data_IF_858616156933
#
_entry.id   IF_858616156933
#
_cell.length_a   1.000
_cell.length_b   1.000
_cell.length_c   1.000
_cell.angle_alpha   90.00
_cell.angle_beta   90.00
_cell.angle_gamma   90.00
#
_symmetry.space_group_name_H-M   'P 1'
#
loop_
_entity.id
_entity.type
_entity.pdbx_description
1 polymer ?
#
# COMPACT_ATOMS: atom_id res chain seq x y z
N UNK A 1 -40.87 39.01 -46.65
CA UNK A 1 -39.33 39.57 -47.24
C UNK A 1 -38.64 39.52 -46.18
N UNK A 2 -37.42 38.80 -45.25
CA UNK A 2 -36.25 38.92 -45.48
C UNK A 2 -35.89 37.73 -44.99
N UNK A 3 -34.72 36.90 -45.19
CA UNK A 3 -34.05 35.51 -45.00
C UNK A 3 -33.35 36.33 -44.35
N UNK A 4 -32.77 35.54 -43.12
CA UNK A 4 -31.54 35.44 -42.61
C UNK A 4 -31.33 33.73 -41.82
N UNK A 5 -30.08 33.32 -42.67
CA UNK A 5 -29.38 32.00 -42.48
C UNK A 5 -28.43 32.35 -41.89
N UNK A 6 -28.18 31.65 -40.06
CA UNK A 6 -26.77 31.51 -39.32
C UNK A 6 -27.03 30.15 -39.08
N UNK A 7 -26.59 29.36 -39.02
CA UNK A 7 -25.04 28.67 -39.24
C UNK A 7 -24.82 27.89 -37.98
N UNK A 8 -24.57 26.70 -38.09
CA UNK A 8 -24.97 25.19 -37.27
C UNK A 8 -23.36 24.80 -36.70
N UNK A 9 -22.89 25.94 -35.98
CA UNK A 9 -21.30 25.58 -35.56
C UNK A 9 -20.99 26.06 -34.17
N UNK A 10 -21.81 26.29 -33.59
CA UNK A 10 -21.00 26.59 -32.27
C UNK A 10 -21.54 25.65 -30.89
N UNK A 11 -21.08 24.50 -30.97
CA UNK A 11 -21.99 23.80 -30.15
C UNK A 11 -21.43 22.58 -29.96
N UNK A 12 -20.04 22.50 -30.61
CA UNK A 12 -18.90 21.39 -30.45
C UNK A 12 -17.93 22.27 -30.11
N UNK A 13 -17.30 23.22 -29.84
CA UNK A 13 -16.13 23.83 -28.80
C UNK A 13 -16.55 23.43 -27.67
N UNK A 14 -17.38 23.42 -26.72
CA UNK A 14 -17.86 23.68 -25.58
C UNK A 14 -17.71 21.98 -24.72
N UNK A 15 -18.37 21.34 -25.87
CA UNK A 15 -18.09 20.03 -25.59
C UNK A 15 -16.77 19.19 -25.69
N UNK A 16 -15.80 19.70 -26.08
CA UNK A 16 -14.59 19.52 -25.76
C UNK A 16 -13.61 19.79 -24.48
N UNK A 17 -14.45 21.08 -23.88
CA UNK A 17 -13.72 21.33 -22.75
C UNK A 17 -13.89 20.70 -21.70
N UNK A 18 -15.32 20.29 -21.86
CA UNK A 18 -15.94 19.41 -20.51
C UNK A 18 -15.47 17.83 -20.52
N UNK A 19 -14.96 17.37 -21.59
CA UNK A 19 -14.67 16.06 -21.78
C UNK A 19 -12.82 16.08 -20.94
N UNK A 20 -11.83 16.82 -21.47
CA UNK A 20 -10.72 16.79 -21.35
C UNK A 20 -10.58 17.31 -19.68
N UNK A 21 -11.50 17.72 -18.82
CA UNK A 21 -11.34 17.74 -17.45
C UNK A 21 -11.49 17.00 -17.05
N UNK A 22 -12.49 15.55 -17.21
CA UNK A 22 -12.57 14.74 -16.79
C UNK A 22 -12.31 13.50 -16.86
N UNK A 23 -11.29 13.21 -18.23
CA UNK A 23 -10.18 12.22 -18.30
C UNK A 23 -9.38 12.51 -17.37
N UNK A 24 -8.71 13.39 -17.02
CA UNK A 24 -7.32 13.86 -16.79
C UNK A 24 -8.13 13.75 -14.56
N UNK A 25 -9.26 13.57 -14.47
CA UNK A 25 -9.38 12.94 -12.94
C UNK A 25 -9.29 11.81 -12.44
N UNK A 26 -8.85 11.20 -13.29
CA UNK A 26 -9.09 9.48 -13.63
C UNK A 26 -7.92 9.44 -13.40
N UNK A 27 -6.85 9.51 -13.29
CA UNK A 27 -5.61 9.17 -13.47
C UNK A 27 -5.06 9.38 -11.71
N UNK A 28 -5.73 9.65 -10.94
CA UNK A 28 -5.33 10.18 -9.37
C UNK A 28 -5.95 9.61 -8.37
N UNK A 29 -6.01 8.14 -8.88
CA UNK A 29 -6.50 7.24 -7.88
C UNK A 29 -5.27 7.28 -6.49
N UNK A 30 -5.70 7.60 -5.28
CA UNK A 30 -4.99 7.72 -4.24
C UNK A 30 -4.51 6.17 -3.78
N UNK A 31 -3.90 5.57 -4.64
CA UNK A 31 -3.22 4.06 -3.28
C UNK A 31 -3.49 3.92 -2.19
N UNK A 32 -5.09 3.32 -1.61
CA UNK A 32 -5.06 2.88 -0.24
C UNK A 32 -4.35 2.23 0.45
N UNK A 33 -3.48 2.71 1.20
CA UNK A 33 -2.25 1.77 2.01
C UNK A 33 -2.90 1.14 2.73
N UNK A 34 -3.26 -0.45 2.52
CA UNK A 34 -3.57 -1.37 3.54
C UNK A 34 -3.02 -0.97 4.88
N UNK A 35 -3.76 -0.81 5.82
CA UNK A 35 -3.36 -1.17 6.81
C UNK A 35 -2.95 -2.65 7.39
N UNK A 36 -2.07 -3.03 7.34
CA UNK A 36 -0.95 -4.45 7.60
C UNK A 36 -1.69 -4.71 8.93
N UNK A 37 -2.62 -5.92 8.79
CA UNK A 37 -3.57 -6.04 10.00
C UNK A 37 -2.31 -7.24 10.66
N UNK A 38 -2.50 -7.19 12.14
CA UNK A 38 -1.55 -8.15 12.86
C UNK A 38 -2.41 -9.25 13.21
N UNK A 39 -2.18 -10.70 13.09
CA UNK A 39 -2.78 -11.95 13.46
C UNK A 39 -3.80 -11.74 14.80
N UNK A 40 -4.52 -11.94 15.40
CA UNK A 40 -5.34 -11.69 16.71
C UNK A 40 -4.00 -12.47 17.78
N UNK A 41 -3.43 -13.14 17.51
CA UNK A 41 -2.33 -14.22 18.39
C UNK A 41 -0.89 -13.65 18.50
N UNK A 42 -1.10 -12.43 18.04
CA UNK A 42 0.39 -11.68 17.66
C UNK A 42 0.15 -10.39 18.46
N UNK A 43 1.00 -10.24 19.55
CA UNK A 43 0.88 -9.02 20.34
C UNK A 43 2.46 -8.35 20.22
N UNK A 44 1.87 -6.72 19.49
CA UNK A 44 2.97 -6.05 19.31
C UNK A 44 3.97 -5.61 20.30
N UNK A 45 5.01 -5.79 20.78
CA UNK A 45 6.53 -5.35 21.57
C UNK A 45 6.76 -3.98 21.57
N UNK A 46 8.03 -3.68 22.15
CA UNK A 46 8.50 -2.31 21.94
C UNK A 46 9.15 -2.31 20.40
N UNK A 47 9.10 -1.12 20.08
CA UNK A 47 10.15 -0.67 18.65
C UNK A 47 11.51 0.44 19.01
N UNK A 48 12.59 -0.56 18.51
CA UNK A 48 14.12 0.52 18.99
C UNK A 48 14.59 0.50 17.65
N UNK A 49 14.69 1.71 17.09
CA UNK A 49 15.93 1.79 15.98
C UNK A 49 15.12 1.23 14.39
N UNK A 50 14.24 1.14 14.35
CA UNK A 50 13.52 0.47 13.53
C UNK A 50 12.99 -0.60 13.31
N UNK A 51 13.46 -1.13 14.61
CA UNK A 51 13.19 -2.96 14.88
C UNK A 51 11.86 -3.32 15.90
N UNK A 52 10.57 -3.84 15.50
CA UNK A 52 9.58 -3.99 16.10
C UNK A 52 9.46 -5.37 16.80
N UNK A 53 9.38 -5.88 18.12
CA UNK A 53 9.26 -6.86 18.69
C UNK A 53 7.74 -7.49 18.74
N UNK A 54 7.52 -8.52 17.85
CA UNK A 54 6.01 -9.30 18.19
C UNK A 54 6.45 -10.91 19.22
N UNK A 55 5.52 -10.72 19.69
CA UNK A 55 5.17 -12.09 20.84
C UNK A 55 4.13 -12.48 20.48
N UNK A 56 4.26 -13.98 20.17
CA UNK A 56 3.38 -14.68 20.12
C UNK A 56 3.17 -15.39 21.46
N UNK A 57 1.42 -16.08 21.52
CA UNK A 57 0.89 -17.07 22.90
C UNK A 57 2.44 -17.93 23.12
N UNK A 58 2.51 -18.79 21.82
CA UNK A 58 3.28 -19.92 22.50
C UNK A 58 4.66 -19.77 22.85
N UNK A 59 4.88 -18.36 23.62
CA UNK A 59 6.16 -17.70 23.68
C UNK A 59 7.23 -17.04 22.67
N UNK A 60 7.30 -17.44 21.37
CA UNK A 60 8.01 -17.10 20.01
C UNK A 60 7.91 -15.81 20.39
N UNK A 61 8.93 -15.06 19.83
CA UNK A 61 9.62 -13.70 19.36
C UNK A 61 10.31 -13.56 18.23
N UNK A 62 9.76 -12.70 17.25
CA UNK A 62 9.94 -11.92 15.86
C UNK A 62 10.27 -10.68 16.21
N UNK A 63 11.77 -10.36 15.73
CA UNK A 63 12.51 -9.12 15.34
C UNK A 63 12.08 -8.68 14.26
N UNK A 64 11.17 -7.79 13.73
CA UNK A 64 11.37 -7.23 12.45
C UNK A 64 11.94 -6.00 12.64
N UNK A 65 12.60 -6.39 11.17
CA UNK A 65 13.40 -5.15 10.61
C UNK A 65 12.89 -4.71 9.26
N UNK A 66 12.01 -3.83 8.74
CA UNK A 66 11.60 -3.31 7.44
C UNK A 66 12.62 -3.23 6.50
N UNK A 67 12.87 -3.35 5.38
CA UNK A 67 13.37 -3.42 4.16
C UNK A 67 12.92 -2.86 2.68
N UNK A 68 12.19 -2.50 2.16
CA UNK A 68 11.75 -2.01 0.92
C UNK A 68 12.35 -2.27 0.11
N UNK A 69 13.65 -1.89 0.00
CA UNK A 69 14.57 -1.45 -1.61
C UNK A 69 15.23 -3.00 -1.89
N UNK A 70 14.73 -3.75 -1.42
CA UNK A 70 14.93 -5.16 -2.48
C UNK A 70 13.78 -5.96 -1.71
N UNK A 71 13.27 -6.79 -3.35
CA UNK A 71 12.62 -8.20 -3.18
C UNK A 71 13.09 -8.98 -2.83
N UNK A 72 13.73 -9.25 -1.47
CA UNK A 72 14.19 -10.48 -0.96
C UNK A 72 13.93 -10.20 0.63
N UNK A 73 13.57 -11.07 1.37
CA UNK A 73 13.49 -11.67 2.55
C UNK A 73 14.52 -12.69 3.34
N UNK A 74 15.03 -11.89 4.43
CA UNK A 74 16.30 -12.69 5.10
C UNK A 74 15.59 -13.24 6.20
N UNK A 75 15.50 -14.45 6.49
CA UNK A 75 15.09 -15.10 7.55
C UNK A 75 16.68 -15.21 8.97
N UNK A 76 16.50 -14.93 10.03
CA UNK A 76 17.36 -16.19 10.92
C UNK A 76 16.78 -16.18 12.34
N UNK A 77 16.91 -16.90 12.36
CA UNK A 77 16.09 -18.08 13.74
C UNK A 77 17.17 -18.80 14.55
N UNK A 78 17.32 -18.19 15.33
CA UNK A 78 18.09 -18.86 16.45
C UNK A 78 17.00 -19.85 17.73
N UNK A 79 17.67 -20.79 17.64
CA UNK A 79 17.33 -21.78 19.04
C UNK A 79 17.88 -21.91 20.07
N UNK A 80 17.32 -21.92 20.79
CA UNK A 80 18.12 -21.86 22.29
C UNK A 80 18.14 -23.61 22.39
N UNK A 81 19.16 -23.99 21.43
CA UNK A 81 19.56 -26.17 22.06
C UNK A 81 20.63 -25.63 21.09
N UNK A 82 21.21 -27.22 21.68
CA UNK A 82 22.75 -27.24 21.55
C UNK A 82 23.00 -28.58 21.64
N UNK A 83 24.41 -29.02 21.24
CA UNK A 83 24.69 -30.68 21.72
C UNK A 83 24.46 -31.05 22.98
N UNK A 84 23.99 -30.83 24.40
CA UNK A 84 23.54 -30.80 25.40
C UNK A 84 22.40 -31.56 25.24
N UNK A 85 21.83 -31.10 23.76
CA UNK A 85 20.00 -31.73 24.02
C UNK A 85 20.54 -33.22 23.32
N UNK A 86 21.43 -34.03 22.81
CA UNK A 86 21.52 -34.75 21.73
C UNK A 86 21.05 -36.07 21.90
N UNK A 87 20.50 -36.28 22.97
CA UNK A 87 19.94 -37.56 23.62
C UNK A 87 18.69 -37.06 24.59
#
# INVERSE_FOLDING_TARGET
>A
MYLFRKNRYSCSLLASFSVGVFTSMLIFAPTMVEAQMIPADVNKGPTAEGITEYRFSNGFKLLLLPDDTKPTVTFNMTYLVGSRFEN
#
